data_IF_158500928983
#
_entry.id   IF_158500928983
#
_cell.length_a   1.000
_cell.length_b   1.000
_cell.length_c   1.000
_cell.angle_alpha   90.00
_cell.angle_beta   90.00
_cell.angle_gamma   90.00
#
_symmetry.space_group_name_H-M   'P 1'
#
loop_
_entity.id
_entity.type
_entity.pdbx_description
1 polymer ?
#
# COMPACT_ATOMS: atom_id res chain seq x y z
N UNK A 1 -3.00 -33.38 47.64
CA UNK A 1 -4.15 -32.88 47.25
C UNK A 1 -4.61 -31.48 46.82
N UNK A 2 -5.14 -31.41 45.66
CA UNK A 2 -5.03 -30.14 45.19
C UNK A 2 -6.74 -29.44 45.59
N UNK A 3 -6.87 -28.31 46.10
CA UNK A 3 -8.12 -28.15 45.95
C UNK A 3 -9.12 -27.70 44.56
N UNK A 4 -9.89 -28.48 45.10
CA UNK A 4 -11.04 -28.41 44.12
C UNK A 4 -11.53 -26.65 44.11
N UNK A 5 -11.65 -26.05 43.20
CA UNK A 5 -12.21 -24.94 43.05
C UNK A 5 -13.76 -25.24 42.85
N UNK A 6 -14.94 -25.08 43.55
CA UNK A 6 -15.99 -25.01 43.67
C UNK A 6 -16.67 -24.04 42.64
N UNK A 7 -17.47 -24.62 41.84
CA UNK A 7 -18.36 -24.04 40.67
C UNK A 7 -19.42 -23.17 41.24
N UNK A 8 -19.86 -22.96 42.24
CA UNK A 8 -20.71 -21.96 42.92
C UNK A 8 -20.96 -20.52 43.07
N UNK A 9 -19.45 -19.64 42.63
CA UNK A 9 -19.88 -18.65 42.89
C UNK A 9 -20.67 -17.90 41.99
N UNK A 10 -21.98 -17.14 42.54
CA UNK A 10 -22.61 -16.26 41.61
C UNK A 10 -22.43 -15.10 40.99
N UNK A 11 -20.79 -15.12 41.25
CA UNK A 11 -20.23 -13.53 40.54
C UNK A 11 -19.65 -14.45 39.53
N UNK A 12 -19.34 -15.16 39.11
CA UNK A 12 -18.69 -16.36 37.87
C UNK A 12 -20.31 -16.45 37.15
N UNK A 13 -21.31 -16.89 37.25
CA UNK A 13 -22.77 -17.10 36.84
C UNK A 13 -23.27 -15.65 35.96
N UNK A 14 -22.75 -14.74 36.60
CA UNK A 14 -23.58 -13.39 36.13
C UNK A 14 -22.15 -13.10 35.15
N UNK A 15 -20.84 -13.24 35.46
CA UNK A 15 -20.37 -12.60 34.34
C UNK A 15 -20.21 -13.47 32.92
N UNK A 16 -20.37 -14.93 32.89
CA UNK A 16 -20.18 -15.60 32.54
C UNK A 16 -21.65 -15.27 31.34
N UNK A 17 -22.63 -14.83 31.87
CA UNK A 17 -23.98 -14.81 31.46
C UNK A 17 -23.88 -13.53 30.88
N UNK A 18 -23.19 -12.49 31.19
CA UNK A 18 -23.13 -11.36 30.62
C UNK A 18 -21.88 -11.19 29.10
N UNK A 19 -21.24 -11.73 29.37
CA UNK A 19 -20.08 -12.49 28.42
C UNK A 19 -21.32 -12.99 27.39
N UNK A 20 -21.40 -13.63 27.56
CA UNK A 20 -22.65 -15.36 26.61
C UNK A 20 -23.63 -14.27 25.86
N UNK A 21 -24.50 -13.15 26.35
CA UNK A 21 -25.33 -12.41 26.20
C UNK A 21 -24.68 -11.37 25.49
N UNK A 22 -23.49 -10.70 25.55
CA UNK A 22 -22.59 -9.65 24.73
C UNK A 22 -22.04 -9.97 23.64
N UNK A 23 -21.87 -11.51 23.60
CA UNK A 23 -21.21 -11.78 22.35
C UNK A 23 -21.38 -11.55 21.29
N UNK A 24 -23.02 -12.15 20.66
CA UNK A 24 -23.71 -12.25 19.84
C UNK A 24 -24.33 -10.36 19.21
N UNK A 25 -24.47 -9.90 20.17
CA UNK A 25 -25.14 -8.63 20.05
C UNK A 25 -23.79 -7.81 19.78
N UNK A 26 -22.41 -7.65 20.35
CA UNK A 26 -21.28 -7.14 19.81
C UNK A 26 -20.73 -7.26 18.37
N UNK A 27 -21.07 -8.81 18.16
CA UNK A 27 -20.19 -9.21 17.15
C UNK A 27 -21.42 -8.38 15.95
N UNK A 28 -22.75 -9.25 15.99
CA UNK A 28 -23.90 -8.45 15.15
C UNK A 28 -23.69 -6.98 15.05
N UNK A 29 -23.36 -6.37 16.22
CA UNK A 29 -23.39 -4.40 16.32
C UNK A 29 -21.66 -4.65 15.37
N UNK A 30 -20.66 -4.77 15.69
CA UNK A 30 -19.49 -4.90 14.61
C UNK A 30 -19.82 -4.65 13.18
N UNK A 31 -20.17 -5.99 12.77
CA UNK A 31 -20.72 -7.03 11.32
C UNK A 31 -21.46 -5.91 11.08
N UNK A 32 -22.44 -5.05 11.72
CA UNK A 32 -23.55 -4.45 10.69
C UNK A 32 -22.90 -2.83 10.89
N UNK A 33 -21.83 -2.61 11.88
CA UNK A 33 -21.11 -1.03 11.37
C UNK A 33 -20.03 -1.33 10.73
N UNK A 34 -19.28 -2.33 10.51
CA UNK A 34 -18.15 -2.81 9.20
C UNK A 34 -19.19 -2.96 8.04
N UNK A 35 -19.84 -3.06 7.95
CA UNK A 35 -20.74 -3.26 6.30
C UNK A 35 -22.01 -1.91 6.40
N UNK A 36 -21.83 -1.20 7.12
CA UNK A 36 -22.56 0.30 6.46
C UNK A 36 -21.66 1.25 6.06
N UNK A 37 -21.65 1.32 4.87
CA UNK A 37 -20.88 2.40 3.59
C UNK A 37 -21.51 3.88 4.14
N UNK A 38 -21.15 4.69 4.51
CA UNK A 38 -21.25 6.25 4.75
C UNK A 38 -20.91 6.93 3.47
N UNK A 39 -21.88 8.25 3.71
CA UNK A 39 -21.22 9.11 2.25
C UNK A 39 -20.45 9.11 1.86
N UNK A 40 -19.23 9.60 2.74
CA UNK A 40 -18.14 10.32 2.62
C UNK A 40 -17.20 8.72 1.65
N UNK A 41 -17.27 7.43 2.60
CA UNK A 41 -17.10 6.62 2.08
C UNK A 41 -17.20 6.19 0.75
N UNK A 42 -18.51 6.33 0.07
CA UNK A 42 -19.45 6.01 -1.06
C UNK A 42 -18.16 6.84 -2.06
N UNK A 43 -18.28 7.88 -1.35
CA UNK A 43 -17.67 9.04 -2.40
C UNK A 43 -15.92 8.61 -2.66
N UNK A 44 -15.23 8.09 -1.54
CA UNK A 44 -14.38 7.30 -1.76
C UNK A 44 -14.05 6.08 -2.85
N UNK A 45 -14.90 5.12 -2.27
CA UNK A 45 -14.61 3.97 -3.08
C UNK A 45 -15.41 4.48 -4.97
N UNK A 46 -15.81 5.67 -5.22
CA UNK A 46 -16.54 6.15 -6.69
C UNK A 46 -14.80 6.26 -7.04
N UNK A 47 -13.98 7.61 -6.10
CA UNK A 47 -12.83 7.52 -6.26
C UNK A 47 -11.97 6.43 -6.86
N UNK A 48 -12.02 5.35 -5.84
CA UNK A 48 -11.27 4.66 -5.97
C UNK A 48 -11.35 3.72 -7.62
N UNK A 49 -12.94 3.71 -7.77
CA UNK A 49 -12.75 2.82 -8.78
C UNK A 49 -12.60 4.28 -10.39
N UNK A 50 -12.81 5.43 -10.06
CA UNK A 50 -12.16 6.17 -10.75
C UNK A 50 -11.19 6.00 -11.48
N UNK A 51 -10.46 6.00 -10.41
CA UNK A 51 -8.75 5.83 -10.59
C UNK A 51 -8.34 4.29 -10.98
N UNK A 52 -8.77 3.31 -11.07
CA UNK A 52 -8.68 2.24 -11.51
C UNK A 52 -9.09 2.18 -12.88
N UNK A 53 -10.30 2.71 -13.28
CA UNK A 53 -10.73 2.88 -14.63
C UNK A 53 -9.40 4.15 -15.36
N UNK A 54 -9.24 5.11 -14.77
CA UNK A 54 -8.06 6.38 -15.53
C UNK A 54 -7.15 5.08 -15.61
N UNK A 55 -6.60 5.12 -14.59
CA UNK A 55 -4.65 4.35 -14.39
C UNK A 55 -5.10 3.32 -16.18
N UNK A 56 -6.04 2.55 -15.40
CA UNK A 56 -6.38 1.35 -16.84
C UNK A 56 -6.39 2.06 -18.68
N UNK A 57 -6.93 2.81 -18.43
CA UNK A 57 -7.30 3.53 -19.68
C UNK A 57 -5.80 4.36 -20.62
N UNK A 58 -5.30 5.36 -19.25
CA UNK A 58 -4.01 6.04 -19.57
C UNK A 58 -3.02 4.92 -19.36
N UNK A 59 -2.82 4.24 -19.08
CA UNK A 59 -1.62 3.03 -19.26
C UNK A 59 -1.31 2.29 -20.89
N UNK A 60 -2.95 2.45 -21.06
CA UNK A 60 -2.77 1.88 -22.55
C UNK A 60 -2.53 2.44 -23.69
N UNK A 61 -2.95 4.15 -23.68
CA UNK A 61 -3.14 4.80 -24.71
C UNK A 61 -1.35 5.86 -25.29
N UNK A 62 -1.22 5.05 -26.02
CA UNK A 62 0.43 5.89 -26.50
C UNK A 62 0.06 6.99 -26.44
N UNK A 63 1.23 7.68 -25.97
CA UNK A 63 1.72 9.24 -25.63
C UNK A 63 1.00 9.31 -24.33
N UNK A 64 -0.32 9.10 -23.83
CA UNK A 64 -0.98 9.69 -23.01
C UNK A 64 -0.60 9.04 -21.79
N UNK A 65 -0.19 7.87 -21.77
CA UNK A 65 0.49 7.19 -20.67
C UNK A 65 1.73 7.58 -19.96
N UNK A 66 2.61 8.54 -20.50
CA UNK A 66 3.68 9.34 -20.08
C UNK A 66 3.16 10.21 -19.25
N UNK A 67 1.87 10.95 -18.99
CA UNK A 67 1.08 11.51 -17.49
C UNK A 67 0.84 10.78 -16.70
N UNK A 68 1.29 9.40 -16.77
CA UNK A 68 1.67 8.07 -15.80
C UNK A 68 2.67 8.17 -15.01
N UNK A 69 3.92 8.83 -15.84
CA UNK A 69 5.48 8.63 -15.70
C UNK A 69 5.67 9.06 -14.69
N UNK A 70 5.54 10.28 -13.62
CA UNK A 70 6.06 10.53 -11.87
C UNK A 70 6.03 9.88 -11.20
N UNK A 71 4.14 9.15 -11.42
CA UNK A 71 3.83 8.21 -10.82
C UNK A 71 4.06 6.87 -10.65
N UNK A 72 4.42 6.42 -11.91
CA UNK A 72 4.88 5.05 -12.57
C UNK A 72 6.33 5.03 -11.88
N UNK A 73 7.08 5.74 -11.93
CA UNK A 73 8.45 6.07 -11.24
C UNK A 73 8.41 5.80 -9.63
N UNK A 74 7.84 6.65 -8.97
CA UNK A 74 7.50 6.53 -7.61
C UNK A 74 6.85 5.12 -6.92
N UNK A 75 5.92 4.67 -7.72
CA UNK A 75 5.63 3.19 -7.79
C UNK A 75 6.97 2.06 -7.95
N UNK A 76 7.91 1.90 -8.91
CA UNK A 76 8.82 1.40 -9.04
C UNK A 76 10.08 1.51 -7.67
N UNK A 77 9.77 3.06 -7.30
CA UNK A 77 10.75 3.16 -5.92
C UNK A 77 10.38 2.12 -4.77
N UNK A 78 8.93 2.04 -4.61
CA UNK A 78 8.13 1.17 -3.97
C UNK A 78 8.50 -0.21 -3.82
N UNK A 79 8.89 -0.02 -5.50
CA UNK A 79 8.71 -1.91 -5.48
C UNK A 79 10.58 -2.20 -5.31
N UNK A 80 11.80 -1.38 -5.81
CA UNK A 80 12.54 -1.20 -5.41
C UNK A 80 12.99 -0.99 -3.95
N UNK A 81 12.34 -0.45 -2.97
CA UNK A 81 12.62 -0.27 -1.74
C UNK A 81 11.89 -2.08 -1.24
N UNK A 82 10.52 -2.38 -1.90
CA UNK A 82 10.41 -4.03 -1.28
C UNK A 82 11.49 -4.68 -1.20
N UNK A 83 12.19 -4.73 -2.09
CA UNK A 83 13.48 -5.42 -2.36
C UNK A 83 14.70 -5.35 -0.80
N UNK A 84 14.79 -3.56 -1.23
CA UNK A 84 15.75 -3.27 -0.50
C UNK A 84 15.55 -3.56 0.94
N UNK A 85 14.71 -3.19 1.48
CA UNK A 85 14.03 -3.77 3.10
C UNK A 85 14.20 -4.81 3.66
N UNK A 86 13.14 -6.11 2.54
CA UNK A 86 13.52 -7.41 2.58
C UNK A 86 14.57 -8.33 2.73
N UNK A 87 15.95 -7.25 2.04
CA UNK A 87 17.08 -7.81 1.65
C UNK A 87 17.81 -7.32 3.36
N UNK A 88 17.55 -6.45 4.44
CA UNK A 88 18.58 -5.66 4.73
C UNK A 88 17.60 -6.74 5.99
N UNK A 89 16.33 -6.92 6.41
CA UNK A 89 15.29 -7.83 7.51
C UNK A 89 16.23 -8.92 7.09
N UNK A 90 16.39 -9.19 6.28
CA UNK A 90 16.82 -10.82 5.71
C UNK A 90 18.27 -11.12 5.99
N UNK A 91 19.00 -10.13 6.32
CA UNK A 91 20.65 -10.13 7.18
C UNK A 91 21.09 -9.85 5.52
N UNK A 92 20.90 -9.37 4.48
CA UNK A 92 21.73 -8.65 3.60
C UNK A 92 22.51 -7.54 3.65
N UNK A 93 22.66 -6.98 2.39
CA UNK A 93 22.92 -5.30 2.66
C UNK A 93 22.95 -5.11 0.87
N UNK A 94 22.55 -3.68 1.10
CA UNK A 94 22.07 -3.36 -0.08
C UNK A 94 23.11 -2.08 -0.57
N UNK A 95 23.44 -2.56 -1.74
CA UNK A 95 24.87 -1.69 -2.55
C UNK A 95 24.35 -0.22 -3.05
N UNK A 96 23.19 -0.21 -4.07
CA UNK A 96 22.40 0.88 -4.42
C UNK A 96 21.07 0.34 -4.49
N UNK A 97 20.03 1.50 -5.16
CA UNK A 97 19.01 1.65 -5.72
C UNK A 97 19.33 2.32 -6.92
N UNK A 98 18.77 1.73 -8.21
CA UNK A 98 18.69 2.92 -9.49
C UNK A 98 17.50 2.55 -10.13
N UNK A 99 16.64 4.15 -10.73
CA UNK A 99 15.11 3.71 -11.50
C UNK A 99 15.82 3.94 -12.66
N UNK A 100 14.76 2.85 -13.68
CA UNK A 100 14.96 3.26 -15.09
C UNK A 100 13.64 3.13 -15.59
N UNK A 101 13.06 4.24 -16.26
CA UNK A 101 12.08 4.58 -17.06
C UNK A 101 11.79 3.28 -17.94
N UNK A 102 12.46 2.84 -18.54
CA UNK A 102 12.20 2.44 -19.84
C UNK A 102 12.39 0.37 -19.19
N UNK A 103 13.09 -0.16 -18.17
CA UNK A 103 13.60 -1.17 -17.66
C UNK A 103 13.19 -1.16 -16.06
N UNK A 104 12.57 -0.37 -15.69
CA UNK A 104 12.26 -0.58 -14.46
C UNK A 104 12.97 -0.01 -13.44
N UNK A 105 13.60 -0.72 -11.96
CA UNK A 105 14.40 -0.40 -11.43
C UNK A 105 15.31 -1.70 -11.28
N UNK A 106 16.52 -1.45 -10.76
CA UNK A 106 17.28 -1.92 -10.37
C UNK A 106 17.72 -2.12 -8.69
N UNK A 107 17.50 -2.56 -7.76
CA UNK A 107 18.49 -3.12 -6.79
C UNK A 107 19.87 -3.61 -6.78
N UNK A 108 20.43 -3.23 -6.57
CA UNK A 108 22.01 -4.06 -6.20
C UNK A 108 21.93 -4.35 -5.03
N UNK A 109 22.06 -6.11 -4.64
CA UNK A 109 22.03 -6.58 -3.13
C UNK A 109 23.12 -7.63 -2.78
N UNK A 110 23.40 -7.77 -1.77
CA UNK A 110 24.26 -8.84 -1.80
C UNK A 110 23.80 -9.62 -0.50
N UNK A 111 24.33 -10.86 -0.49
CA UNK A 111 23.06 -11.78 0.67
C UNK A 111 21.63 -11.67 0.61
N UNK A 112 21.13 -11.91 1.67
CA UNK A 112 19.86 -11.91 1.99
C UNK A 112 19.09 -13.02 1.87
N UNK A 113 18.01 -13.73 1.97
CA UNK A 113 16.78 -14.68 1.61
C UNK A 113 16.08 -14.72 0.35
N UNK A 114 16.76 -15.51 -0.63
CA UNK A 114 16.29 -14.52 -2.00
C UNK A 114 14.86 -15.18 -2.68
N UNK A 115 13.87 -16.14 -1.41
CA UNK A 115 13.00 -16.87 -1.38
C UNK A 115 12.25 -15.37 -1.17
N UNK A 116 12.39 -14.45 0.04
CA UNK A 116 11.70 -13.53 0.32
C UNK A 116 11.82 -12.19 -0.29
N UNK A 117 12.90 -11.84 -0.43
CA UNK A 117 13.48 -10.75 -1.61
C UNK A 117 12.88 -10.72 -2.82
N UNK A 118 13.05 -11.54 -3.37
CA UNK A 118 12.60 -11.42 -5.19
C UNK A 118 11.11 -11.46 -5.33
N UNK A 119 10.08 -11.83 -4.55
CA UNK A 119 8.69 -11.46 -4.37
C UNK A 119 8.22 -10.02 -3.72
N UNK A 120 9.44 -9.03 -2.91
CA UNK A 120 9.04 -8.64 -1.76
C UNK A 120 9.25 -6.74 -2.60
N UNK A 121 9.69 -7.28 -4.15
CA UNK A 121 9.25 -6.16 -5.27
C UNK A 121 7.72 -5.69 -5.21
N UNK A 122 7.14 -7.08 -6.02
CA UNK A 122 5.67 -6.96 -6.35
C UNK A 122 4.78 -6.69 -5.30
N UNK A 123 4.95 -8.01 -3.96
CA UNK A 123 4.29 -7.84 -3.21
C UNK A 123 4.70 -6.79 -2.02
N UNK A 124 5.71 -6.23 -1.88
CA UNK A 124 5.70 -5.03 -0.87
C UNK A 124 5.18 -3.83 -1.56
N UNK A 125 5.40 -3.74 -2.69
CA UNK A 125 5.02 -2.68 -3.34
C UNK A 125 3.01 -2.49 -3.07
N UNK A 126 2.46 -3.61 -3.38
CA UNK A 126 1.55 -4.04 -3.25
C UNK A 126 0.98 -3.80 -1.94
N UNK A 127 1.59 -4.41 -0.96
CA UNK A 127 1.17 -4.41 0.53
C UNK A 127 1.12 -2.80 0.82
N UNK A 128 2.22 -2.25 0.78
CA UNK A 128 2.20 -0.53 0.53
C UNK A 128 1.69 -0.20 -0.19
N UNK A 129 0.81 -0.25 -1.07
CA UNK A 129 -0.63 0.31 -1.98
C UNK A 129 -1.75 0.25 -1.05
N UNK A 130 -2.00 -0.95 -0.49
CA UNK A 130 -3.34 -1.37 0.38
C UNK A 130 -3.31 -0.46 1.61
N UNK A 131 -1.96 -0.17 1.73
CA UNK A 131 -2.31 0.55 3.41
C UNK A 131 -2.34 2.26 3.14
N UNK A 132 -1.61 2.64 2.18
CA UNK A 132 -1.94 3.74 1.56
C UNK A 132 -3.48 3.79 1.25
N UNK A 133 -4.15 2.79 0.63
CA UNK A 133 -5.55 2.85 0.29
C UNK A 133 -6.44 2.94 1.22
N UNK A 134 -5.80 1.82 2.35
CA UNK A 134 -6.73 1.84 3.75
C UNK A 134 -6.52 3.45 4.37
N UNK A 135 -5.09 4.18 4.06
CA UNK A 135 -5.39 5.70 4.54
C UNK A 135 -5.99 6.43 4.03
N UNK A 136 -6.03 6.53 2.70
CA UNK A 136 -7.22 7.33 1.95
C UNK A 136 -8.35 7.65 1.83
N UNK A 137 -8.71 6.47 2.93
CA UNK A 137 -10.21 6.93 3.61
C UNK A 137 -10.63 8.00 4.87
N UNK A 138 -9.08 8.33 4.85
CA UNK A 138 -9.28 9.60 6.37
C UNK A 138 -8.10 10.48 5.94
N UNK A 139 -8.70 11.56 6.63
CA UNK A 139 -7.54 13.06 6.12
C UNK A 139 -6.25 12.75 7.29
N UNK A 140 -6.56 12.36 8.44
CA UNK A 140 -5.46 12.68 9.38
C UNK A 140 -4.49 11.26 8.93
N UNK A 141 -5.30 10.10 8.83
CA UNK A 141 -4.78 9.10 8.13
C UNK A 141 -3.54 8.73 7.09
N UNK A 142 -4.08 9.57 5.99
CA UNK A 142 -3.16 10.39 5.05
C UNK A 142 -1.93 11.32 5.56
N UNK A 143 -2.14 11.92 6.14
CA UNK A 143 -1.34 13.42 7.10
C UNK A 143 -0.34 12.05 7.72
N UNK A 144 -0.48 11.24 7.87
CA UNK A 144 0.83 10.11 8.81
C UNK A 144 1.12 8.74 8.11
N UNK A 145 0.44 9.01 7.03
CA UNK A 145 0.98 7.88 5.77
C UNK A 145 2.10 8.81 4.98
N UNK A 146 1.88 10.02 5.31
CA UNK A 146 2.90 10.75 4.08
C UNK A 146 3.96 11.37 4.88
N UNK A 147 4.16 11.15 5.93
CA UNK A 147 5.00 11.03 6.73
C UNK A 147 5.93 9.45 6.65
N UNK A 148 5.22 8.81 6.51
CA UNK A 148 5.94 7.08 6.56
C UNK A 148 6.59 7.08 5.19
N UNK A 149 5.81 7.73 4.19
CA UNK A 149 6.05 7.30 2.65
C UNK A 149 7.11 8.71 2.54
N UNK A 150 7.18 9.61 3.14
CA UNK A 150 8.72 10.28 3.39
C UNK A 150 9.94 9.62 3.69
N UNK A 151 9.51 9.16 5.15
CA UNK A 151 10.86 8.29 5.25
C UNK A 151 11.13 6.92 4.84
N UNK A 152 10.38 6.55 4.19
CA UNK A 152 10.80 5.74 3.55
C UNK A 152 11.72 6.32 1.76
N UNK A 153 11.54 7.40 1.25
CA UNK A 153 11.67 7.75 0.24
C UNK A 153 13.05 8.25 1.06
N UNK A 154 13.46 9.13 1.99
CA UNK A 154 14.69 9.33 2.47
C UNK A 154 15.83 7.64 2.86
N UNK A 155 14.99 7.06 3.34
CA UNK A 155 15.74 5.62 3.21
C UNK A 155 16.33 4.86 1.86
N UNK A 156 15.15 5.22 0.31
CA UNK A 156 15.50 4.92 -0.58
C UNK A 156 16.48 6.05 -2.02
N UNK A 157 16.39 7.07 -1.41
CA UNK A 157 17.40 8.64 -1.51
C UNK A 157 18.76 7.56 -0.92
N UNK A 158 18.77 7.56 0.46
CA UNK A 158 20.53 7.04 0.60
C UNK A 158 20.90 5.74 -0.15
N UNK A 159 20.18 4.80 -0.37
CA UNK A 159 21.15 3.75 -1.60
C UNK A 159 20.73 4.65 -2.80
N UNK A 160 19.95 5.90 -3.57
CA UNK A 160 19.82 5.81 -4.61
C UNK A 160 20.16 7.13 -5.09
N UNK A 161 21.14 7.39 -4.08
CA UNK A 161 22.06 8.98 -3.66
C UNK A 161 23.17 9.08 -5.30
N UNK A 162 23.38 8.13 -5.70
CA UNK A 162 24.20 7.83 -7.31
C UNK A 162 23.67 7.85 -8.77
N UNK A 163 22.43 7.90 -8.26
CA UNK A 163 21.25 7.94 -9.73
C UNK A 163 20.62 8.96 -9.85
N UNK A 164 20.93 10.18 -10.35
CA UNK A 164 20.01 11.61 -10.27
C UNK A 164 18.27 11.03 -10.99
N UNK A 165 17.97 10.51 -11.47
CA UNK A 165 16.93 9.84 -11.87
C UNK A 165 15.91 9.68 -10.13
N UNK A 166 16.88 9.02 -9.63
CA UNK A 166 15.96 8.23 -7.90
C UNK A 166 15.87 9.66 -7.52
N UNK A 167 16.99 10.37 -7.50
CA UNK A 167 17.33 11.51 -7.11
C UNK A 167 16.23 12.59 -7.30
N UNK A 168 15.82 12.44 -8.43
CA UNK A 168 14.49 13.94 -9.11
C UNK A 168 13.10 13.11 -8.55
N UNK A 169 13.09 11.83 -9.47
CA UNK A 169 11.84 11.02 -8.76
C UNK A 169 11.40 11.30 -7.08
N UNK A 170 12.39 11.37 -6.23
CA UNK A 170 12.04 11.60 -4.91
C UNK A 170 12.10 12.67 -4.67
N UNK A 171 12.29 13.80 -5.30
CA UNK A 171 12.33 15.18 -4.98
C UNK A 171 11.01 15.55 -5.26
N UNK A 172 10.67 15.19 -6.22
CA UNK A 172 9.15 15.63 -6.69
C UNK A 172 8.04 14.60 -6.05
N UNK A 173 8.54 13.52 -5.83
CA UNK A 173 7.08 12.80 -5.10
C UNK A 173 7.43 14.05 -3.74
N UNK A 174 8.36 13.87 -3.03
CA UNK A 174 7.66 14.61 -1.65
C UNK A 174 7.55 16.32 -1.83
N UNK A 175 7.98 16.78 -2.64
CA UNK A 175 7.38 18.03 -3.27
C UNK A 175 5.99 17.90 -3.43
N UNK A 176 5.49 17.06 -4.29
CA UNK A 176 4.17 17.13 -4.18
C UNK A 176 3.30 16.21 -2.85
N UNK A 177 3.52 15.53 -1.95
CA UNK A 177 3.10 14.98 -1.06
C UNK A 177 3.33 16.84 -0.16
N UNK A 178 4.39 17.40 0.20
CA UNK A 178 4.73 18.56 0.99
C UNK A 178 3.16 19.42 0.21
N UNK A 179 3.38 19.85 -0.77
CA UNK A 179 2.42 20.58 -1.85
C UNK A 179 0.91 20.30 -1.53
N UNK A 180 0.54 19.00 -1.26
CA UNK A 180 -0.94 19.07 -1.02
C UNK A 180 -1.48 18.95 0.15
N UNK A 181 -0.55 18.95 1.50
CA UNK A 181 -0.40 19.11 3.04
C UNK A 181 -1.44 20.86 2.66
N UNK A 182 -1.14 21.24 2.35
CA UNK A 182 -1.62 22.76 2.07
C UNK A 182 -2.79 23.18 1.43
N UNK A 183 -2.86 22.56 0.48
CA UNK A 183 -4.03 22.54 -0.42
C UNK A 183 -5.76 21.94 0.05
N UNK A 184 -6.64 23.12 0.39
CA UNK A 184 -7.90 22.25 1.18
C UNK A 184 -7.61 21.77 2.47
N UNK A 185 -6.98 22.10 2.93
CA UNK A 185 -7.00 21.48 4.91
C UNK A 185 -6.05 20.18 4.25
N UNK A 186 -5.32 19.28 3.32
CA UNK A 186 -5.10 18.00 3.57
C UNK A 186 -5.78 17.20 2.90
N UNK A 187 -7.12 17.75 2.31
CA UNK A 187 -8.05 16.86 1.90
C UNK A 187 -7.20 16.91 0.62
N UNK A 188 -6.55 17.34 -0.48
CA UNK A 188 -5.37 17.29 -1.79
C UNK A 188 -5.11 15.70 -1.39
N UNK A 189 -4.43 15.92 -0.55
CA UNK A 189 -2.99 15.07 -0.25
C UNK A 189 -4.52 13.62 0.09
N UNK A 190 -5.29 13.46 0.77
CA UNK A 190 -6.02 12.19 0.80
C UNK A 190 -6.36 11.53 -0.84
N UNK A 191 -6.46 12.51 -1.36
CA UNK A 191 -6.81 11.97 -3.05
C UNK A 191 -5.47 11.17 -3.59
N UNK A 192 -4.43 12.37 -3.27
CA UNK A 192 -3.22 11.88 -3.62
C UNK A 192 -2.07 10.39 -3.26
N UNK A 193 -2.86 10.48 -2.08
CA UNK A 193 -2.37 9.01 -0.76
C UNK A 193 -3.40 7.87 -1.66
N UNK A 194 -4.48 7.86 -1.83
CA UNK A 194 -5.71 7.27 -2.49
C UNK A 194 -4.67 6.60 -3.71
N UNK A 195 -4.94 7.38 -4.71
CA UNK A 195 -4.26 7.60 -6.15
C UNK A 195 -3.24 6.63 -6.10
N UNK A 196 -2.03 6.68 -5.52
CA UNK A 196 -0.86 6.45 -5.42
C UNK A 196 -0.53 4.99 -4.57
N UNK A 197 -1.37 4.73 -3.65
CA UNK A 197 -1.82 3.33 -3.78
C UNK A 197 -2.87 2.74 -4.33
N UNK A 198 -3.76 3.37 -5.14
CA UNK A 198 -4.45 2.56 -6.35
C UNK A 198 -3.04 1.82 -7.31
N UNK A 199 -2.15 2.75 -7.74
CA UNK A 199 -1.65 3.09 -8.68
C UNK A 199 -0.41 1.94 -8.04
N UNK A 200 0.04 1.85 -6.89
CA UNK A 200 1.06 1.04 -6.59
C UNK A 200 0.17 -0.71 -6.25
N UNK A 201 -0.94 -0.85 -6.58
CA UNK A 201 -1.66 -2.21 -5.86
C UNK A 201 -1.54 -2.47 -7.38
N UNK A 202 -1.81 -1.79 -8.38
CA UNK A 202 -2.04 -2.26 -9.68
C UNK A 202 -1.01 -2.53 -10.82
N UNK A 203 0.31 -1.94 -9.95
CA UNK A 203 1.15 -1.74 -10.55
C UNK A 203 2.30 -3.17 -11.00
N UNK A 204 1.88 -4.27 -9.72
CA UNK A 204 2.63 -5.30 -10.27
C UNK A 204 1.26 -6.26 -11.32
N UNK A 205 -0.23 -6.11 -11.35
CA UNK A 205 -0.72 -6.65 -12.02
C UNK A 205 -0.06 -6.33 -14.11
N UNK A 206 0.23 -5.21 -14.06
CA UNK A 206 0.74 -4.12 -15.26
C UNK A 206 1.81 -4.95 -15.65
N UNK A 207 2.68 -4.71 -14.83
CA UNK A 207 4.00 -5.00 -15.08
C UNK A 207 4.08 -6.56 -15.32
N UNK A 208 3.60 -7.09 -14.71
CA UNK A 208 3.44 -9.00 -14.77
C UNK A 208 2.68 -9.02 -16.26
N UNK A 209 1.45 -7.76 -16.64
CA UNK A 209 1.18 -8.44 -17.92
C UNK A 209 1.88 -7.88 -19.10
N UNK A 210 2.72 -6.82 -18.98
CA UNK A 210 4.10 -6.36 -19.78
C UNK A 210 4.72 -7.36 -20.17
N UNK A 211 5.87 -8.07 -19.17
CA UNK A 211 6.56 -9.07 -18.79
C UNK A 211 5.68 -10.38 -19.84
N UNK A 212 4.48 -11.03 -19.69
CA UNK A 212 4.05 -11.94 -20.51
C UNK A 212 3.35 -11.82 -21.64
N UNK A 213 2.76 -10.76 -22.15
CA UNK A 213 2.83 -10.05 -23.53
C UNK A 213 4.01 -9.46 -24.19
N UNK A 214 4.59 -8.32 -23.54
CA UNK A 214 5.36 -7.39 -24.50
C UNK A 214 7.05 -8.22 -24.77
N UNK A 215 7.49 -9.12 -23.45
CA UNK A 215 8.47 -10.04 -23.26
C UNK A 215 9.26 -9.04 -23.25
N UNK A 216 9.47 -8.46 -22.36
CA UNK A 216 10.81 -7.28 -21.85
C UNK A 216 11.85 -8.06 -21.76
N UNK A 217 12.78 -7.08 -22.47
CA UNK A 217 14.18 -7.98 -23.06
C UNK A 217 15.18 -8.59 -21.48
N UNK A 218 14.96 -7.72 -20.21
CA UNK A 218 15.29 -8.11 -19.05
C UNK A 218 14.59 -8.93 -18.09
N UNK A 219 15.22 -9.69 -17.57
CA UNK A 219 14.72 -10.90 -16.46
C UNK A 219 13.93 -10.32 -15.10
N UNK A 220 12.76 -10.26 -15.06
CA UNK A 220 11.64 -10.07 -14.33
C UNK A 220 11.92 -10.79 -12.82
N UNK A 221 11.66 -10.49 -11.98
CA UNK A 221 11.76 -11.07 -10.40
C UNK A 221 11.35 -12.47 -10.88
N UNK A 222 9.92 -12.87 -11.17
CA UNK A 222 9.05 -13.71 -11.50
C UNK A 222 10.02 -14.92 -12.34
N UNK A 223 10.59 -14.33 -13.44
CA UNK A 223 11.69 -14.92 -14.08
C UNK A 223 12.87 -15.70 -13.35
N UNK A 224 13.30 -14.54 -12.55
CA UNK A 224 14.60 -14.96 -11.64
C UNK A 224 14.13 -16.03 -10.35
N UNK A 225 12.98 -15.69 -10.09
CA UNK A 225 12.24 -16.62 -8.99
C UNK A 225 12.09 -18.07 -9.54
N UNK A 226 11.63 -18.12 -10.86
CA UNK A 226 11.50 -19.31 -11.68
C UNK A 226 12.44 -20.24 -11.81
N UNK A 227 13.47 -19.29 -12.42
CA UNK A 227 14.60 -20.29 -12.36
C UNK A 227 15.00 -20.58 -10.90
N UNK A 228 15.26 -20.44 -9.87
CA UNK A 228 15.71 -20.51 -8.73
C UNK A 228 15.52 -21.72 -7.41
N UNK A 229 13.63 -21.49 -7.75
CA UNK A 229 12.95 -22.45 -7.11
C UNK A 229 11.80 -23.44 -8.02
N UNK A 230 12.10 -23.48 -9.29
CA UNK A 230 11.25 -23.47 -9.99
C UNK A 230 9.75 -23.09 -10.56
N UNK A 231 9.02 -24.08 -11.49
CA UNK A 231 7.78 -23.11 -12.05
C UNK A 231 8.28 -22.85 -13.08
N UNK A 232 7.47 -22.12 -13.62
CA UNK A 232 7.18 -20.79 -15.00
C UNK A 232 7.32 -19.74 -14.21
N UNK A 233 8.02 -18.48 -15.23
CA UNK A 233 7.56 -17.37 -14.48
C UNK A 233 5.74 -16.55 -14.45
N UNK A 234 5.39 -17.14 -15.63
CA UNK A 234 4.13 -17.22 -16.20
C UNK A 234 3.33 -17.18 -14.61
N UNK A 235 3.67 -18.59 -13.96
CA UNK A 235 2.79 -19.14 -12.80
C UNK A 235 2.95 -18.25 -11.51
N UNK A 236 4.22 -17.86 -11.36
CA UNK A 236 4.11 -17.47 -10.35
C UNK A 236 4.19 -15.49 -10.54
N UNK A 237 3.94 -14.82 -11.86
CA UNK A 237 3.42 -13.47 -12.11
C UNK A 237 2.21 -13.70 -11.68
N UNK A 238 1.50 -14.79 -12.08
CA UNK A 238 -0.37 -14.40 -11.92
C UNK A 238 -0.41 -14.46 -10.40
N UNK A 239 0.07 -15.69 -9.44
CA UNK A 239 0.16 -15.76 -8.30
C UNK A 239 0.37 -14.32 -7.42
N UNK A 240 0.98 -13.67 -7.69
CA UNK A 240 1.46 -12.39 -7.08
C UNK A 240 1.06 -11.15 -7.59
N UNK A 241 0.47 -11.43 -8.71
CA UNK A 241 -0.87 -10.39 -9.29
C UNK A 241 -2.20 -10.86 -8.33
N UNK A 242 -2.57 -11.66 -8.14
CA UNK A 242 -3.67 -12.12 -7.20
C UNK A 242 -3.61 -11.89 -6.01
N UNK A 243 -2.11 -12.24 -5.34
CA UNK A 243 -2.18 -12.19 -4.18
C UNK A 243 -2.08 -10.16 -3.94
N UNK A 244 -1.51 -9.44 -4.61
CA UNK A 244 -1.65 -7.92 -4.98
C UNK A 244 -2.95 -6.98 -5.37
N UNK A 245 -3.92 -7.37 -5.85
CA UNK A 245 -5.22 -7.54 -5.70
C UNK A 245 -6.23 -7.94 -4.40
N UNK A 246 -5.97 -8.81 -4.03
CA UNK A 246 -6.13 -9.01 -2.21
C UNK A 246 -6.15 -7.92 -1.94
N UNK A 247 -4.97 -7.72 -1.31
CA UNK A 247 -4.20 -6.91 -0.27
C UNK A 247 -5.16 -5.37 -1.01
N UNK A 248 -5.04 -5.18 -2.36
CA UNK A 248 -5.93 -3.85 -2.71
C UNK A 248 -7.59 -3.96 -1.97
N UNK A 249 -8.11 -5.31 -2.29
CA UNK A 249 -9.41 -5.37 -1.92
C UNK A 249 -9.35 -5.49 0.16
N UNK A 250 -8.32 -5.83 0.34
CA UNK A 250 -7.66 -5.97 2.05
C UNK A 250 -7.65 -4.83 2.21
N UNK A 251 -7.14 -3.94 1.72
CA UNK A 251 -6.51 -2.30 1.79
C UNK A 251 -8.13 -1.61 1.96
N UNK A 252 -9.12 -1.78 1.01
CA UNK A 252 -10.77 -1.61 1.08
C UNK A 252 -11.39 -1.45 2.29
N UNK A 253 -11.96 -2.67 2.44
CA UNK A 253 -12.70 -3.22 3.70
C UNK A 253 -11.52 -2.80 4.65
N UNK A 254 -10.58 -3.04 5.18
CA UNK A 254 -10.34 -2.29 6.36
C UNK A 254 -9.88 -0.40 6.30
N UNK A 255 -10.53 -0.08 5.09
CA UNK A 255 -10.64 1.32 5.40
C UNK A 255 -12.03 2.17 6.02
N UNK A 256 -12.80 1.10 5.10
CA UNK A 256 -14.34 1.46 5.63
C UNK A 256 -14.71 0.78 6.75
N UNK A 257 -13.92 0.05 7.82
CA UNK A 257 -14.14 -0.59 8.76
C UNK A 257 -13.40 0.20 9.81
N UNK A 258 -12.27 1.14 9.67
CA UNK A 258 -11.56 1.98 10.40
C UNK A 258 -12.02 3.28 10.77
N UNK A 259 -12.14 3.53 9.40
CA UNK A 259 -12.55 5.29 9.42
C UNK A 259 -14.31 5.50 9.10
N UNK A 260 -15.03 5.27 10.05
CA UNK A 260 -16.52 5.69 9.59
C UNK A 260 -16.71 7.34 9.76
N UNK A 261 -16.05 8.24 9.98
CA UNK A 261 -16.09 9.77 9.85
C UNK A 261 -16.24 10.38 8.84
N UNK A 262 -17.66 11.00 8.96
CA UNK A 262 -17.99 11.61 7.46
C UNK A 262 -17.06 12.75 7.60
N UNK A 263 -17.07 13.46 6.07
CA UNK A 263 -16.29 14.85 5.57
C UNK A 263 -16.02 15.48 6.35
N UNK A 264 -17.26 15.97 7.03
CA UNK A 264 -16.89 16.89 8.34
C UNK A 264 -16.36 17.22 9.52
N UNK A 265 -16.12 15.89 9.98
CA UNK A 265 -15.65 15.58 11.09
C UNK A 265 -14.04 15.16 10.94
N UNK A 266 -13.71 14.53 9.43
CA UNK A 266 -12.47 14.53 9.30
C UNK A 266 -11.75 15.68 8.74
N UNK A 267 -12.20 16.94 8.68
CA UNK A 267 -12.04 18.27 8.46
C UNK A 267 -11.27 18.91 9.91
N UNK A 268 -12.38 18.56 10.67
CA UNK A 268 -11.83 19.11 12.21
C UNK A 268 -10.94 18.42 13.00
N UNK A 269 -11.20 17.23 12.74
CA UNK A 269 -10.01 16.45 13.22
C UNK A 269 -8.49 16.44 12.26
N UNK A 270 -8.15 16.35 10.94
CA UNK A 270 -7.40 17.25 10.30
C UNK A 270 -7.01 18.69 10.79
N UNK A 271 -8.08 19.25 11.08
CA UNK A 271 -7.57 20.78 11.85
C UNK A 271 -6.68 20.49 12.93
N UNK A 272 -7.09 19.95 13.95
CA UNK A 272 -6.53 19.30 15.27
C UNK A 272 -5.09 18.64 15.34
N UNK A 273 -4.86 18.12 14.03
CA UNK A 273 -3.74 16.75 13.99
C UNK A 273 -2.80 17.88 12.67
N UNK A 274 -1.63 18.50 13.47
CA UNK A 274 -0.39 19.46 12.82
C UNK A 274 -1.19 20.27 12.25
N UNK A 275 -1.79 21.51 12.44
CA UNK A 275 -3.14 22.39 11.47
C UNK A 275 -2.04 23.18 10.95
N UNK A 276 -2.68 22.93 9.25
CA UNK A 276 -2.14 23.79 8.25
C UNK A 276 -2.93 25.25 7.94
N UNK A 277 -2.33 26.14 8.94
CA UNK A 277 -3.07 27.55 9.06
C UNK A 277 -2.28 28.28 8.07
N UNK A 278 -2.76 28.27 5.99
CA UNK A 278 -2.74 29.42 5.60
C UNK A 278 -4.56 29.72 5.50
#
# INVERSE_FOLDING_TARGET
>A
MAPVLDSSTPLLGIARRSAVAAGPLAATYLTRRALTVNDTQKVTLGVIAAYVVAIALLWNIPYVRWSLWPFKMLVIAFHEFGHAITCVLTGGHVKSISLDPREGGVTHMQGGKSALTLPAGYLGSSLIGALLILCGFNIVASKVASIIVGVCFLLTLWWGRRDWLTIMTILLAVGLLVGCWFIAKAEALRYVILFIGVMSSLYSVWDICDDLILRKVNSSDASVFAKRYGGSSQCWGVIWSIISLLFMVAGIISGIAAFPQDAAQQRTDSGNFIPTKF
#
